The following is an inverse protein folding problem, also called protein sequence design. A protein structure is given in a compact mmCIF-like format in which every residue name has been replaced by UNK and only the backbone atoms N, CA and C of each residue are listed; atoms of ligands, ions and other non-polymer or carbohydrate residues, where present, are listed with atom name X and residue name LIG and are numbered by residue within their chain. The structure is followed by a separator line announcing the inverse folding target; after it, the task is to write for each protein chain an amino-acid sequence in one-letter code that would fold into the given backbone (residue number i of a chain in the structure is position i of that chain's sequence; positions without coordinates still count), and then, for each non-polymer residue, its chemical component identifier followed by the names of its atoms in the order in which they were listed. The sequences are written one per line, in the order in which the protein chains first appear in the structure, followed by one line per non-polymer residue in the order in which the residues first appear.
data_IF_030238500644
#
_entry.id   IF_030238500644
#
_cell.length_a   1.000
_cell.length_b   1.000
_cell.length_c   1.000
_cell.angle_alpha   90.00
_cell.angle_beta   90.00
_cell.angle_gamma   90.00
#
_symmetry.space_group_name_H-M   'P 1'
#
loop_
_entity.id
_entity.type
_entity.pdbx_description
1 polymer ?
#
# COMPACT_ATOMS: atom_id res chain seq x y z
N UNK A 1 -25.79 6.01 -2.40
CA UNK A 1 -26.15 5.36 -3.53
C UNK A 1 -24.62 4.91 -4.07
N UNK A 2 -24.06 3.93 -5.24
CA UNK A 2 -23.08 3.87 -5.99
C UNK A 2 -23.66 4.50 -7.25
N UNK A 3 -22.00 5.07 -8.11
CA UNK A 3 -22.64 5.33 -9.44
C UNK A 3 -23.12 3.93 -10.05
N UNK A 4 -23.97 4.82 -11.04
CA UNK A 4 -24.80 3.51 -11.58
C UNK A 4 -24.16 1.88 -12.27
N UNK A 5 -24.74 0.99 -12.04
CA UNK A 5 -24.23 -0.43 -12.20
C UNK A 5 -23.99 -0.24 -13.84
N UNK A 6 -25.03 0.50 -14.75
CA UNK A 6 -24.47 0.11 -15.82
C UNK A 6 -23.34 1.00 -16.63
N UNK A 7 -22.32 1.50 -15.87
CA UNK A 7 -21.35 1.99 -16.24
C UNK A 7 -19.86 1.67 -15.47
N UNK A 8 -20.32 0.26 -14.95
CA UNK A 8 -19.25 -0.25 -13.78
C UNK A 8 -18.35 0.64 -13.44
N UNK A 9 -19.03 2.07 -12.74
CA UNK A 9 -18.69 3.06 -11.94
C UNK A 9 -18.77 2.60 -10.41
N UNK A 10 -17.92 1.92 -9.88
CA UNK A 10 -17.93 1.60 -8.30
C UNK A 10 -18.00 2.86 -7.22
N UNK A 11 -18.02 3.82 -7.48
CA UNK A 11 -17.65 5.38 -7.14
C UNK A 11 -18.74 5.61 -5.93
N UNK A 12 -18.54 6.09 -4.73
CA UNK A 12 -19.64 6.44 -3.82
C UNK A 12 -19.92 7.83 -4.27
N UNK A 13 -21.36 7.99 -4.50
CA UNK A 13 -21.91 9.26 -4.52
C UNK A 13 -21.78 10.49 -3.25
N UNK A 14 -21.49 11.64 -3.52
CA UNK A 14 -21.78 12.41 -2.42
C UNK A 14 -23.43 12.49 -1.92
N UNK A 15 -23.26 12.29 -0.19
CA UNK A 15 -24.54 11.68 0.26
C UNK A 15 -25.07 10.41 0.48
N UNK A 16 -24.41 9.27 -0.25
CA UNK A 16 -24.89 7.94 -0.38
C UNK A 16 -24.62 7.66 1.22
N UNK A 17 -25.89 6.96 1.58
CA UNK A 17 -25.82 5.97 3.10
C UNK A 17 -24.78 5.24 3.41
N UNK A 18 -23.66 5.13 2.37
CA UNK A 18 -22.69 3.61 2.48
C UNK A 18 -21.73 4.78 3.16
N UNK A 19 -21.42 5.87 2.51
CA UNK A 19 -20.35 7.06 3.68
C UNK A 19 -20.43 6.81 5.20
N UNK A 20 -19.45 6.58 5.53
CA UNK A 20 -18.51 6.29 7.48
C UNK A 20 -19.79 5.22 7.62
N UNK A 21 -20.64 4.40 6.85
CA UNK A 21 -21.73 3.44 7.29
C UNK A 21 -20.85 1.90 7.48
N UNK A 22 -19.41 1.82 7.58
CA UNK A 22 -19.18 0.26 7.74
C UNK A 22 -18.71 0.13 9.13
N UNK A 23 -17.87 -0.79 9.41
CA UNK A 23 -17.71 -1.53 10.68
C UNK A 23 -17.45 -0.43 12.17
N UNK A 24 -18.60 0.04 13.05
CA UNK A 24 -18.77 0.83 14.07
C UNK A 24 -16.88 0.63 15.01
N UNK A 25 -16.57 -0.48 14.64
CA UNK A 25 -14.94 -0.25 15.72
C UNK A 25 -14.07 0.49 15.37
N UNK A 26 -13.30 1.60 16.00
CA UNK A 26 -12.44 2.40 16.00
C UNK A 26 -11.15 2.09 15.10
N UNK A 27 -11.50 0.39 14.76
CA UNK A 27 -9.89 -0.45 14.40
C UNK A 27 -9.93 -0.53 12.50
N UNK A 28 -11.30 -0.13 12.30
CA UNK A 28 -11.78 0.18 11.11
C UNK A 28 -12.17 1.16 10.46
N UNK A 29 -11.80 2.75 11.38
CA UNK A 29 -11.46 4.14 10.82
C UNK A 29 -10.89 4.16 10.02
N UNK A 30 -11.40 5.15 8.83
CA UNK A 30 -10.44 5.89 7.76
C UNK A 30 -8.99 6.17 8.95
N UNK A 31 -8.03 6.39 7.75
CA UNK A 31 -6.32 7.26 8.20
C UNK A 31 -7.29 8.68 8.67
N UNK A 32 -8.23 9.24 8.25
CA UNK A 32 -8.42 10.66 8.94
C UNK A 32 -9.43 10.21 10.16
N UNK A 33 -9.72 9.65 10.64
CA UNK A 33 -10.51 9.14 11.85
C UNK A 33 -11.90 8.60 11.68
N UNK A 34 -12.36 8.85 10.81
CA UNK A 34 -13.83 8.53 10.47
C UNK A 34 -14.00 7.16 10.15
N UNK A 35 -15.59 6.90 10.17
CA UNK A 35 -15.69 5.53 10.32
C UNK A 35 -15.49 4.91 8.41
N UNK A 36 -14.94 3.90 8.32
CA UNK A 36 -15.01 3.87 7.19
C UNK A 36 -16.29 3.41 6.31
N UNK A 37 -16.38 3.46 4.92
CA UNK A 37 -17.53 3.62 4.09
C UNK A 37 -17.91 1.56 3.82
N UNK A 38 -19.15 1.96 3.94
CA UNK A 38 -19.28 0.15 3.86
C UNK A 38 -18.76 -0.36 2.12
N UNK A 39 -18.38 -1.28 2.46
CA UNK A 39 -17.37 -2.25 0.87
C UNK A 39 -16.03 -1.37 0.54
N UNK A 40 -15.73 -0.25 1.55
CA UNK A 40 -14.49 -0.04 1.63
C UNK A 40 -13.39 -0.59 2.53
N UNK A 41 -12.83 -1.60 2.71
CA UNK A 41 -11.87 -1.72 3.44
C UNK A 41 -10.96 -0.89 3.35
N UNK A 42 -10.37 0.16 4.10
CA UNK A 42 -8.83 0.78 3.95
C UNK A 42 -8.04 -0.35 3.53
N UNK A 43 -7.89 -0.58 2.52
CA UNK A 43 -6.49 -1.05 1.98
C UNK A 43 -4.79 -0.57 2.35
N UNK A 44 -5.35 -0.44 4.42
CA UNK A 44 -4.08 -0.57 4.91
C UNK A 44 -3.46 -2.14 4.49
N UNK A 45 -2.78 -2.62 3.65
CA UNK A 45 -2.04 -3.74 3.74
C UNK A 45 -1.44 -4.13 4.87
N UNK A 46 -1.77 -5.27 5.54
CA UNK A 46 -0.46 -5.71 6.85
C UNK A 46 0.62 -4.74 6.88
N UNK A 47 0.75 -4.58 8.09
CA UNK A 47 2.40 -3.63 8.22
C UNK A 47 3.17 -4.54 7.69
N UNK A 48 3.92 -4.51 6.71
CA UNK A 48 5.02 -5.33 6.31
C UNK A 48 6.18 -4.44 6.32
N UNK A 49 7.77 -5.22 6.23
CA UNK A 49 8.69 -4.62 6.42
C UNK A 49 9.37 -4.74 4.89
N UNK A 50 9.83 -3.39 4.69
CA UNK A 50 10.49 -3.08 3.50
C UNK A 50 12.13 -4.07 3.31
N UNK A 51 11.88 -4.26 1.89
CA UNK A 51 12.88 -5.42 2.22
C UNK A 51 12.69 -6.53 2.51
N UNK A 52 11.40 -7.10 3.09
CA UNK A 52 11.54 -8.39 3.61
C UNK A 52 10.67 -8.95 1.71
N UNK A 53 11.27 -9.43 0.85
CA UNK A 53 11.04 -9.82 0.22
C UNK A 53 9.93 -10.89 0.02
N UNK A 54 10.25 -12.35 0.52
CA UNK A 54 9.62 -13.12 1.42
C UNK A 54 8.69 -13.35 2.39
N UNK A 55 8.37 -11.99 2.91
CA UNK A 55 7.44 -11.98 3.52
C UNK A 55 7.87 -12.71 5.26
N UNK A 56 9.04 -13.17 5.29
CA UNK A 56 8.95 -13.68 6.50
C UNK A 56 9.09 -13.16 8.01
N UNK A 57 9.27 -11.83 7.68
CA UNK A 57 8.85 -10.74 9.06
C UNK A 57 10.29 -10.47 9.39
N UNK A 58 11.83 -10.66 8.81
CA UNK A 58 12.96 -10.16 9.14
C UNK A 58 14.05 -10.13 7.57
N UNK A 59 14.54 -8.98 7.53
CA UNK A 59 15.55 -8.46 6.21
C UNK A 59 16.52 -9.51 6.40
N UNK A 60 17.16 -9.81 5.44
CA UNK A 60 18.18 -11.01 5.84
C UNK A 60 18.18 -11.11 3.92
N UNK A 61 19.55 -12.21 3.88
CA UNK A 61 19.99 -12.93 2.60
C UNK A 61 19.50 -13.38 1.41
N UNK A 62 18.33 -14.25 2.24
CA UNK A 62 17.35 -14.93 1.72
C UNK A 62 16.33 -13.95 1.20
N UNK A 63 15.87 -12.76 1.30
CA UNK A 63 15.01 -11.58 0.42
C UNK A 63 15.90 -11.14 -0.79
N UNK A 64 17.11 -11.18 -0.67
CA UNK A 64 17.87 -10.68 -1.84
C UNK A 64 17.59 -12.30 -3.22
N UNK A 65 18.00 -13.31 -2.35
CA UNK A 65 17.78 -14.29 -2.88
C UNK A 65 16.34 -14.47 -3.94
N UNK A 66 15.24 -14.22 -3.27
CA UNK A 66 13.83 -14.32 -3.22
C UNK A 66 13.56 -13.44 -4.24
N UNK A 67 14.49 -11.96 -4.42
CA UNK A 67 13.88 -11.53 -5.38
C UNK A 67 15.04 -11.51 -6.51
N UNK A 68 15.59 -12.52 -6.85
CA UNK A 68 16.66 -13.32 -8.25
C UNK A 68 15.92 -14.34 -8.39
N UNK A 69 15.60 -14.66 -7.65
CA UNK A 69 14.12 -15.70 -8.27
C UNK A 69 12.96 -15.39 -8.90
N UNK A 70 12.07 -14.38 -8.23
CA UNK A 70 11.34 -13.84 -9.20
C UNK A 70 11.66 -12.93 -10.26
N UNK A 71 12.64 -12.63 -10.57
CA UNK A 71 13.13 -11.68 -11.80
C UNK A 71 13.67 -13.00 -13.07
N UNK A 72 14.68 -13.79 -12.18
CA UNK A 72 15.02 -14.54 -13.35
C UNK A 72 14.69 -16.33 -13.53
N UNK A 73 13.79 -17.02 -12.08
CA UNK A 73 13.88 -17.72 -12.16
C UNK A 73 12.06 -18.08 -11.98
N UNK A 74 11.44 -17.30 -12.35
CA UNK A 74 10.23 -17.31 -12.35
C UNK A 74 9.68 -18.09 -10.73
N UNK A 75 10.19 -17.08 -10.04
CA UNK A 75 9.79 -17.78 -8.63
C UNK A 75 8.40 -16.81 -8.43
N UNK A 76 8.22 -16.67 -6.82
CA UNK A 76 6.80 -16.38 -6.11
C UNK A 76 7.03 -14.81 -6.01
N UNK A 77 6.24 -14.24 -6.57
CA UNK A 77 6.09 -12.67 -6.29
C UNK A 77 6.20 -12.10 -4.83
N UNK A 78 7.28 -10.85 -4.73
CA UNK A 78 7.33 -10.43 -3.22
C UNK A 78 6.03 -10.24 -2.54
N UNK A 79 6.00 -10.48 -1.05
CA UNK A 79 4.60 -9.92 -0.31
C UNK A 79 5.26 -8.80 0.63
N UNK A 80 4.41 -8.04 0.27
CA UNK A 80 3.20 -7.24 -0.60
C UNK A 80 4.26 -6.84 -1.49
N UNK A 81 3.89 -6.98 -2.69
CA UNK A 81 5.01 -6.97 -4.31
C UNK A 81 5.69 -5.54 -4.49
N UNK A 82 5.13 -4.64 -3.18
CA UNK A 82 6.24 -3.64 -3.41
C UNK A 82 7.33 -3.67 -2.10
N UNK A 83 6.79 -4.31 -0.80
CA UNK A 83 8.31 -4.83 0.10
C UNK A 83 9.84 -5.26 -1.23
N UNK A 84 9.75 -5.33 -2.29
CA UNK A 84 10.52 -5.65 -3.31
C UNK A 84 11.38 -4.91 -4.00
N UNK A 85 10.62 -3.34 -3.85
CA UNK A 85 10.86 -2.07 -4.70
C UNK A 85 12.14 -1.52 -3.49
N UNK A 86 13.26 -1.80 -2.89
CA UNK A 86 13.89 -1.33 -2.04
C UNK A 86 14.33 -0.27 -1.91
N UNK A 87 14.69 0.50 -3.68
CA UNK A 87 15.29 1.46 -3.56
C UNK A 87 14.20 2.82 -3.89
N UNK A 88 12.83 2.13 -3.69
CA UNK A 88 11.67 3.12 -3.73
C UNK A 88 11.34 3.80 -5.33
N UNK A 89 11.87 3.08 -6.38
CA UNK A 89 11.62 3.42 -7.81
C UNK A 89 10.78 3.23 -8.30
N UNK A 90 9.59 2.32 -7.79
CA UNK A 90 8.20 2.13 -8.43
C UNK A 90 8.57 0.94 -9.40
N UNK A 91 10.00 0.33 -9.27
CA UNK A 91 9.71 -0.66 -10.24
C UNK A 91 10.46 -1.76 -9.76
N UNK A 92 10.49 -3.07 -9.37
CA UNK A 92 11.33 -4.50 -8.77
C UNK A 92 12.26 -4.66 -9.77
N UNK A 93 13.33 -4.85 -9.90
CA UNK A 93 14.55 -5.01 -10.48
C UNK A 93 16.01 -5.52 -10.07
N UNK A 94 17.19 -5.45 -10.34
CA UNK A 94 18.42 -5.63 -10.15
C UNK A 94 19.00 -4.69 -9.17
N UNK A 95 18.20 -3.36 -9.22
CA UNK A 95 19.23 -2.46 -8.56
C UNK A 95 18.50 -2.49 -6.97
N UNK A 96 17.16 -3.19 -6.83
CA UNK A 96 16.74 -3.39 -5.79
C UNK A 96 17.71 -4.28 -4.98
N UNK A 97 18.13 -5.13 -5.81
CA UNK A 97 18.61 -6.60 -4.44
C UNK A 97 20.24 -6.00 -4.63
N UNK A 98 20.55 -4.90 -5.26
CA UNK A 98 21.84 -4.58 -4.80
C UNK A 98 21.46 -3.59 -3.92
N UNK A 99 20.48 -2.48 -3.97
CA UNK A 99 20.44 -2.04 -2.80
C UNK A 99 20.08 -2.77 -1.38
N UNK A 100 19.62 -3.63 -1.22
CA UNK A 100 19.34 -4.69 -0.17
C UNK A 100 20.73 -4.77 0.12
N UNK A 101 21.88 -5.84 -0.41
CA UNK A 101 22.65 -6.34 -0.13
C UNK A 101 24.08 -5.28 0.13
N UNK A 102 23.55 -3.92 -0.06
CA UNK A 102 24.67 -3.09 0.37
C UNK A 102 23.41 -2.60 1.88
N UNK A 103 22.46 -2.48 1.77
CA UNK A 103 22.12 -2.84 3.14
C UNK A 103 22.48 -3.15 4.08
N UNK A 104 22.66 -4.46 4.39
CA UNK A 104 22.89 -5.54 4.57
C UNK A 104 24.62 -6.11 4.96
N UNK A 105 25.27 -5.63 4.31
CA UNK A 105 26.75 -5.88 4.37
C UNK A 105 27.54 -4.39 3.82
N UNK A 106 27.27 -3.30 4.63
CA UNK A 106 28.14 -1.98 3.87
C UNK A 106 27.25 -0.71 4.69
N UNK A 107 26.46 -0.99 5.82
CA UNK A 107 26.11 -0.10 6.72
C UNK A 107 25.40 1.24 5.80
N UNK A 108 24.49 0.28 4.40
CA UNK A 108 23.64 1.21 3.41
C UNK A 108 22.30 1.91 4.53
N UNK A 109 22.33 2.75 3.57
CA UNK A 109 20.85 3.57 3.67
C UNK A 109 19.65 2.20 3.86
N UNK A 110 18.64 2.06 4.62
CA UNK A 110 17.59 1.03 4.97
C UNK A 110 16.44 0.95 3.81
N UNK A 111 16.20 -0.40 3.23
CA UNK A 111 15.19 0.28 2.49
C UNK A 111 14.21 0.97 2.39
N UNK A 112 13.45 1.47 1.27
CA UNK A 112 12.49 2.36 1.22
C UNK A 112 11.74 2.20 0.18
N UNK A 113 10.25 1.65 0.52
CA UNK A 113 9.58 1.12 -0.38
C UNK A 113 8.39 1.63 -0.05
N UNK A 114 7.99 2.40 1.04
CA UNK A 114 7.06 3.56 0.83
C UNK A 114 7.44 4.42 0.02
N UNK A 115 6.34 4.72 -1.15
CA UNK A 115 6.30 6.01 -1.80
C UNK A 115 6.39 7.37 -1.51
N UNK A 116 6.16 7.50 0.11
CA UNK A 116 6.26 8.57 1.12
C UNK A 116 6.29 9.85 0.92
N UNK A 117 7.89 9.59 -0.37
CA UNK A 117 9.04 10.58 -0.35
C UNK A 117 9.34 10.92 -2.04
N UNK A 118 7.99 10.63 -3.14
CA UNK A 118 8.82 10.49 -4.57
C UNK A 118 7.47 10.80 -5.38
N UNK A 119 6.49 10.28 -5.07
CA UNK A 119 5.17 10.24 -5.99
C UNK A 119 3.78 11.24 -5.76
N UNK A 120 3.65 11.59 -6.48
CA UNK A 120 2.09 12.65 -6.10
C UNK A 120 1.23 11.35 -5.31
N UNK A 121 0.93 12.23 -4.47
CA UNK A 121 0.11 11.35 -3.94
C UNK A 121 -1.34 10.42 -4.41
N UNK A 122 -1.25 9.07 -4.28
CA UNK A 122 -2.74 8.17 -4.88
C UNK A 122 -3.66 9.52 -4.20
N UNK A 123 -4.54 9.92 -4.99
CA UNK A 123 -5.09 10.50 -4.56
C UNK A 123 -6.70 9.99 -3.39
N UNK A 124 -5.78 9.70 -2.21
CA UNK A 124 -6.52 10.24 -0.67
C UNK A 124 -6.99 11.80 -1.39
N UNK A 125 -7.59 12.17 -2.04
CA UNK A 125 -8.48 13.16 -2.02
C UNK A 125 -8.83 13.52 -0.74
N UNK A 126 -8.44 14.23 0.20
CA UNK A 126 -9.17 14.55 1.41
C UNK A 126 -10.60 14.93 1.23
N UNK A 127 -11.68 13.73 1.75
CA UNK A 127 -13.32 13.87 1.59
C UNK A 127 -13.12 15.82 2.10
N UNK A 128 -13.15 16.27 0.92
CA UNK A 128 -12.88 17.88 1.11
C UNK A 128 -14.03 18.18 2.08
N UNK A 129 -13.46 19.16 3.28
CA UNK A 129 -14.60 19.45 4.25
C UNK A 129 -15.53 20.90 3.59
N UNK A 130 -16.92 20.20 3.03
CA UNK A 130 -17.89 20.68 2.12
C UNK A 130 -18.79 20.33 3.57
N UNK A 131 -18.99 21.48 4.36
CA UNK A 131 -19.81 21.82 5.13
C UNK A 131 -20.89 21.29 4.86
N UNK A 132 -21.60 19.75 5.74
CA UNK A 132 -22.96 19.81 5.99
C UNK A 132 -23.90 20.83 6.02
N UNK A 133 -25.03 21.30 5.31
CA UNK A 133 -25.77 22.14 5.62
C UNK A 133 -26.76 21.53 6.90
N UNK A 134 -26.77 22.10 8.03
CA UNK A 134 -27.71 21.59 9.29
C UNK A 134 -29.09 21.81 8.43
N UNK A 135 -29.74 20.36 8.56
CA UNK A 135 -31.17 20.71 8.54
C UNK A 135 -31.67 20.47 10.23
#
# INVERSE_FOLDING_TARGET
MLAGPAEQDFNLLMGSPCIDAGHPSPSYNDPDGSRSDIGAVPLVPPPFICGDADGSGAINVLDATSLIRYLYKGGPAPIPIISGDTDGSGAINLLDVTHLIRFLYSNGVGPICDNELKGPRHKFEPKRPGNCPTN
#
